data_IF_770545873509
#
_entry.id   IF_770545873509
#
_cell.length_a   1.000
_cell.length_b   1.000
_cell.length_c   1.000
_cell.angle_alpha   90.00
_cell.angle_beta   90.00
_cell.angle_gamma   90.00
#
_symmetry.space_group_name_H-M   'P 1'
#
loop_
_entity.id
_entity.type
_entity.pdbx_description
1 polymer ?
#
# COMPACT_ATOMS: atom_id res chain seq x y z
N UNK A 1 -19.56 -30.47 6.20
CA UNK A 1 -18.71 -29.79 6.75
C UNK A 1 -18.98 -29.01 8.00
N UNK A 2 -18.19 -29.29 8.93
CA UNK A 2 -18.09 -28.71 10.01
C UNK A 2 -17.64 -27.27 9.77
N UNK A 3 -18.80 -25.91 9.50
CA UNK A 3 -18.29 -24.39 9.58
C UNK A 3 -17.76 -24.63 10.91
N UNK A 4 -16.39 -23.99 10.99
CA UNK A 4 -16.21 -23.48 12.34
C UNK A 4 -15.94 -22.26 12.52
N UNK A 5 -17.77 -21.69 13.05
CA UNK A 5 -17.54 -20.24 13.25
C UNK A 5 -16.65 -19.29 14.13
N UNK A 6 -16.30 -18.73 13.94
CA UNK A 6 -15.31 -17.96 14.82
C UNK A 6 -15.74 -16.20 15.14
N UNK A 7 -15.47 -16.07 16.56
CA UNK A 7 -15.91 -14.47 17.17
C UNK A 7 -14.43 -13.70 17.03
N UNK A 8 -14.52 -12.44 17.21
CA UNK A 8 -13.65 -11.69 17.75
C UNK A 8 -14.27 -11.09 19.11
N UNK A 9 -13.61 -11.04 20.06
CA UNK A 9 -13.78 -10.39 21.60
C UNK A 9 -13.16 -9.39 21.51
N UNK A 10 -13.08 -7.83 21.69
CA UNK A 10 -12.85 -6.99 21.75
C UNK A 10 -12.64 -5.69 23.15
N UNK A 11 -11.63 -5.11 24.16
CA UNK A 11 -12.17 -4.38 24.70
C UNK A 11 -10.89 -4.73 25.97
N UNK A 12 -11.26 -3.93 27.72
CA UNK A 12 -10.77 -4.20 28.24
C UNK A 12 -11.46 -5.44 29.04
N UNK A 13 -10.64 -6.57 29.49
CA UNK A 13 -11.73 -7.00 30.58
C UNK A 13 -11.97 -6.91 32.04
N UNK A 14 -13.21 -6.83 32.35
CA UNK A 14 -13.93 -6.18 33.85
C UNK A 14 -12.71 -6.59 34.84
N UNK A 15 -12.07 -7.80 34.78
CA UNK A 15 -11.69 -8.37 36.21
C UNK A 15 -9.84 -8.59 35.53
N UNK A 16 -8.93 -8.63 36.52
CA UNK A 16 -7.18 -9.07 35.79
C UNK A 16 -8.08 -10.57 35.71
N UNK A 17 -6.56 -11.19 34.22
CA UNK A 17 -6.62 -12.36 34.10
C UNK A 17 -6.26 -13.26 35.19
N UNK A 18 -7.61 -14.56 35.51
CA UNK A 18 -7.41 -15.39 36.17
C UNK A 18 -6.85 -16.61 35.78
N UNK A 19 -5.44 -17.12 36.23
CA UNK A 19 -4.89 -18.21 35.69
C UNK A 19 -5.57 -19.63 36.45
N UNK A 20 -5.61 -20.77 35.71
CA UNK A 20 -6.42 -22.18 36.51
C UNK A 20 -5.13 -23.16 36.84
N UNK A 21 -5.88 -24.05 37.37
CA UNK A 21 -4.55 -24.87 38.25
C UNK A 21 -3.78 -25.72 37.17
N UNK A 22 -4.39 -25.43 35.52
CA UNK A 22 -3.90 -26.60 34.51
C UNK A 22 -3.01 -24.78 33.81
N UNK A 23 -2.96 -24.17 34.07
CA UNK A 23 -2.01 -22.98 33.62
C UNK A 23 -2.99 -22.65 32.08
N UNK A 24 -4.17 -22.32 32.42
CA UNK A 24 -5.15 -21.82 30.82
C UNK A 24 -5.34 -20.22 32.05
N UNK A 25 -5.57 -19.96 31.19
CA UNK A 25 -5.85 -18.15 31.49
C UNK A 25 -7.36 -18.21 31.26
N UNK A 26 -8.35 -17.17 32.08
CA UNK A 26 -9.25 -17.23 31.87
C UNK A 26 -9.89 -14.97 31.93
N UNK A 27 -10.19 -14.86 30.99
CA UNK A 27 -10.41 -13.12 31.49
C UNK A 27 -12.19 -13.16 30.90
N UNK A 28 -12.88 -12.79 31.03
CA UNK A 28 -14.03 -11.75 31.68
C UNK A 28 -14.42 -10.84 31.32
N UNK A 29 -15.49 -10.52 29.44
CA UNK A 29 -15.31 -9.09 29.47
C UNK A 29 -17.27 -9.31 29.48
N UNK A 30 -17.09 -8.02 29.66
CA UNK A 30 -18.68 -6.87 29.88
C UNK A 30 -19.15 -7.61 28.32
N UNK A 31 -20.50 -7.37 28.24
CA UNK A 31 -21.22 -7.25 26.77
C UNK A 31 -21.87 -6.16 27.11
N UNK A 32 -21.71 -4.60 26.41
CA UNK A 32 -22.42 -3.99 26.08
C UNK A 32 -23.52 -4.34 25.54
N UNK A 33 -25.12 -3.80 25.99
CA UNK A 33 -25.79 -4.44 25.10
C UNK A 33 -26.62 -2.81 24.54
N UNK A 34 -26.14 -2.67 23.63
CA UNK A 34 -26.44 -1.10 22.83
C UNK A 34 -28.20 -0.94 23.37
N UNK A 35 -28.38 0.62 23.90
CA UNK A 35 -29.75 0.74 24.48
C UNK A 35 -30.62 1.56 23.43
N UNK A 36 -31.33 0.46 22.76
CA UNK A 36 -32.23 0.64 21.57
C UNK A 36 -33.37 -0.25 22.15
N UNK A 37 -33.66 -0.83 22.86
CA UNK A 37 -34.92 -1.93 23.45
C UNK A 37 -35.75 -0.92 24.67
N UNK A 38 -36.57 0.08 24.43
CA UNK A 38 -37.93 0.83 25.27
C UNK A 38 -38.48 -0.27 25.87
N UNK A 39 -37.52 -1.04 26.99
CA UNK A 39 -38.47 -1.56 28.10
C UNK A 39 -37.63 -1.73 29.25
N UNK A 40 -38.57 -0.99 30.64
CA UNK A 40 -37.89 -0.43 31.56
C UNK A 40 -37.83 -2.08 33.00
N UNK A 41 -36.89 -2.91 32.03
CA UNK A 41 -36.36 -4.28 32.94
C UNK A 41 -34.79 -3.85 33.17
N UNK A 42 -34.76 -4.54 34.59
CA UNK A 42 -33.06 -4.04 34.92
C UNK A 42 -31.69 -4.89 33.29
N UNK A 43 -31.45 -4.24 33.17
CA UNK A 43 -30.07 -5.31 31.99
C UNK A 43 -29.01 -5.54 33.07
N UNK A 44 -29.61 -7.02 32.60
CA UNK A 44 -28.44 -8.21 32.60
C UNK A 44 -27.21 -7.99 32.50
N UNK A 45 -25.99 -7.31 33.27
CA UNK A 45 -24.89 -7.54 32.43
C UNK A 45 -24.62 -8.89 32.08
N UNK A 46 -24.53 -8.90 30.46
CA UNK A 46 -24.08 -10.17 29.63
C UNK A 46 -22.70 -10.15 29.74
N UNK A 47 -21.77 -11.48 30.26
CA UNK A 47 -20.85 -11.26 29.89
C UNK A 47 -20.04 -12.50 29.18
N UNK A 48 -19.13 -12.61 28.60
CA UNK A 48 -18.26 -13.68 28.13
C UNK A 48 -17.13 -13.65 28.35
N UNK A 49 -16.38 -15.03 28.69
CA UNK A 49 -15.85 -15.58 29.56
C UNK A 49 -15.01 -16.14 28.12
N UNK A 50 -13.44 -15.95 28.29
CA UNK A 50 -12.61 -16.09 27.26
C UNK A 50 -11.53 -17.50 28.18
N UNK A 51 -11.62 -17.99 27.18
CA UNK A 51 -10.25 -19.13 27.58
C UNK A 51 -9.44 -18.83 27.03
N UNK A 52 -8.13 -18.82 27.43
CA UNK A 52 -6.67 -18.57 26.65
C UNK A 52 -6.05 -19.93 26.96
N UNK A 53 -5.75 -20.80 26.26
CA UNK A 53 -4.28 -21.66 26.40
C UNK A 53 -3.30 -21.54 27.07
N UNK A 54 -2.47 -22.16 27.87
CA UNK A 54 -1.23 -21.48 28.40
C UNK A 54 -0.12 -21.09 27.69
N UNK A 55 0.04 -22.00 26.32
CA UNK A 55 0.95 -22.02 25.00
C UNK A 55 0.70 -20.26 24.50
N UNK A 56 -0.75 -20.19 24.29
CA UNK A 56 -1.24 -18.87 23.68
C UNK A 56 -1.20 -17.40 25.05
N UNK A 57 -1.07 -17.79 25.99
CA UNK A 57 -1.23 -16.90 27.37
C UNK A 57 0.48 -16.69 27.52
N UNK A 58 1.23 -17.51 27.34
CA UNK A 58 2.65 -17.27 27.70
C UNK A 58 2.99 -16.03 26.16
N UNK A 59 2.33 -16.34 25.05
CA UNK A 59 3.27 -15.60 24.25
C UNK A 59 2.35 -13.53 24.54
N UNK A 60 1.93 -13.50 25.00
CA UNK A 60 1.29 -11.49 25.52
C UNK A 60 1.66 -11.88 27.11
N UNK A 61 1.40 -12.66 27.95
CA UNK A 61 1.22 -12.41 29.73
C UNK A 61 2.62 -11.46 29.79
N UNK A 62 3.12 -11.41 29.34
CA UNK A 62 4.70 -10.20 29.41
C UNK A 62 4.24 -9.25 29.16
N UNK A 63 3.46 -8.96 28.14
CA UNK A 63 3.04 -7.28 28.12
C UNK A 63 1.87 -7.11 28.82
N UNK A 64 1.12 -7.55 29.61
CA UNK A 64 -0.43 -7.46 30.24
C UNK A 64 0.01 -6.86 31.64
N UNK A 65 -1.08 -5.60 31.85
CA UNK A 65 -1.21 -4.84 33.10
C UNK A 65 -3.28 -4.98 33.01
N UNK A 66 -3.36 -3.95 34.38
CA UNK A 66 -4.40 -3.58 34.43
C UNK A 66 -5.49 -2.94 33.31
N UNK A 67 -5.05 -2.23 31.85
CA UNK A 67 -5.43 -0.95 31.15
C UNK A 67 -5.05 -1.92 29.79
N UNK A 68 -4.85 -3.23 29.99
CA UNK A 68 -4.24 -3.84 28.09
C UNK A 68 -5.92 -4.23 27.79
N UNK A 69 -5.76 -3.21 26.31
CA UNK A 69 -6.97 -3.98 25.27
C UNK A 69 -6.52 -5.40 24.48
N UNK A 70 -7.48 -6.03 24.65
CA UNK A 70 -7.30 -7.30 24.28
C UNK A 70 -8.13 -7.23 23.04
N UNK A 71 -7.54 -8.31 21.66
CA UNK A 71 -8.47 -8.38 20.44
C UNK A 71 -8.27 -10.15 20.52
N UNK A 72 -9.28 -10.84 20.64
CA UNK A 72 -9.07 -12.21 20.52
C UNK A 72 -10.01 -12.49 19.48
N UNK A 73 -9.50 -13.85 18.70
CA UNK A 73 -10.32 -14.51 17.84
C UNK A 73 -10.43 -15.97 18.25
N UNK A 74 -11.59 -16.50 18.74
CA UNK A 74 -11.68 -17.34 18.88
C UNK A 74 -13.16 -18.37 18.89
N UNK A 75 -13.14 -19.87 19.48
CA UNK A 75 -14.64 -20.19 18.40
C UNK A 75 -15.52 -20.46 20.00
N UNK A 76 -17.10 -19.54 19.65
CA UNK A 76 -17.67 -19.75 20.19
C UNK A 76 -18.35 -20.73 20.78
N UNK A 77 -19.24 -20.88 22.33
CA UNK A 77 -19.52 -21.97 22.74
C UNK A 77 -20.63 -21.40 23.60
N UNK A 78 -21.72 -21.80 23.74
CA UNK A 78 -23.00 -21.18 24.68
C UNK A 78 -23.16 -22.62 25.93
N UNK A 79 -22.79 -21.66 27.18
CA UNK A 79 -22.69 -22.85 28.21
C UNK A 79 -24.12 -22.23 29.35
N UNK A 80 -24.39 -23.11 30.19
CA UNK A 80 -25.08 -23.30 31.28
C UNK A 80 -24.64 -23.01 32.70
N UNK A 81 -24.36 -21.93 33.27
CA UNK A 81 -23.76 -21.79 35.24
C UNK A 81 -24.84 -22.86 35.71
N UNK A 82 -24.57 -23.13 37.33
CA UNK A 82 -25.14 -24.34 37.82
C UNK A 82 -26.09 -23.74 38.24
N UNK A 83 -26.77 -22.47 37.88
CA UNK A 83 -27.61 -21.92 38.11
C UNK A 83 -28.78 -21.08 37.14
N UNK A 84 -28.06 -22.54 36.07
CA UNK A 84 -29.02 -22.52 34.97
C UNK A 84 -29.37 -21.10 34.10
N UNK A 85 -28.53 -20.02 34.02
CA UNK A 85 -27.95 -18.92 33.63
C UNK A 85 -27.01 -19.06 32.46
N UNK A 86 -27.30 -19.03 31.22
CA UNK A 86 -26.80 -19.40 30.20
C UNK A 86 -25.46 -17.77 29.96
N UNK A 87 -24.61 -18.45 29.36
CA UNK A 87 -23.00 -17.55 28.95
C UNK A 87 -22.31 -17.53 28.07
N UNK A 88 -21.42 -16.98 27.35
CA UNK A 88 -20.94 -16.80 26.30
C UNK A 88 -19.58 -17.14 26.48
N UNK A 89 -19.01 -18.20 26.10
CA UNK A 89 -17.72 -18.97 26.11
C UNK A 89 -16.66 -18.79 24.97
N UNK A 90 -16.05 -17.92 24.92
CA UNK A 90 -15.30 -18.51 23.41
C UNK A 90 -13.55 -18.72 23.74
N UNK A 91 -13.49 -20.11 23.07
CA UNK A 91 -11.92 -20.50 23.01
C UNK A 91 -11.17 -20.02 22.36
N UNK A 92 -10.11 -19.25 22.86
CA UNK A 92 -9.39 -18.58 22.26
C UNK A 92 -8.34 -19.71 21.24
N UNK A 93 -8.40 -18.92 20.01
CA UNK A 93 -7.45 -19.10 18.72
C UNK A 93 -5.81 -18.38 18.53
N UNK A 94 -6.24 -16.74 18.61
CA UNK A 94 -5.23 -15.76 18.09
C UNK A 94 -5.65 -14.50 19.15
N UNK A 95 -4.73 -14.62 20.27
CA UNK A 95 -4.75 -13.64 21.15
C UNK A 95 -3.91 -12.33 20.82
N UNK A 96 -4.23 -10.86 21.04
CA UNK A 96 -3.07 -9.90 20.62
C UNK A 96 -3.79 -8.42 22.01
N UNK A 97 -2.77 -7.89 22.49
CA UNK A 97 -2.52 -7.34 23.56
C UNK A 97 -2.70 -6.39 23.24
N UNK A 98 -2.77 -4.60 23.75
CA UNK A 98 -2.28 -3.26 23.34
C UNK A 98 -2.58 -2.45 24.83
N UNK A 99 -1.42 -1.54 24.98
CA UNK A 99 -1.40 -1.10 26.34
C UNK A 99 -1.57 0.54 26.39
N UNK A 100 -2.20 1.23 26.98
CA UNK A 100 -1.15 3.01 26.99
C UNK A 100 -2.64 3.38 26.38
N UNK A 101 -3.33 2.33 25.75
CA UNK A 101 -4.66 3.69 25.05
C UNK A 101 -5.13 4.36 26.04
N UNK A 102 -5.81 5.64 25.44
CA UNK A 102 -6.37 6.94 26.65
C UNK A 102 -7.84 6.67 26.54
N UNK A 103 -8.42 6.52 26.87
CA UNK A 103 -9.86 7.35 26.87
C UNK A 103 -10.36 8.23 26.42
N UNK A 104 -11.15 7.68 25.21
CA UNK A 104 -12.04 9.53 24.71
C UNK A 104 -13.09 9.89 25.70
N UNK A 105 -12.16 10.75 26.46
CA UNK A 105 -13.97 11.79 27.59
C UNK A 105 -15.25 11.87 26.81
N UNK A 106 -15.11 12.21 25.27
CA UNK A 106 -16.03 12.46 24.37
C UNK A 106 -16.76 11.43 23.33
N UNK A 107 -16.72 10.41 23.98
CA UNK A 107 -16.99 9.18 23.07
C UNK A 107 -17.08 8.34 24.62
N UNK A 108 -17.76 7.19 25.18
CA UNK A 108 -17.83 6.54 25.97
C UNK A 108 -17.21 5.12 25.81
N UNK A 109 -16.08 4.61 26.15
CA UNK A 109 -15.38 3.53 25.37
C UNK A 109 -14.89 3.26 24.41
N UNK A 110 -14.81 4.51 23.83
CA UNK A 110 -14.09 4.28 22.71
C UNK A 110 -12.37 5.24 23.15
N UNK A 111 -11.28 5.56 22.67
CA UNK A 111 -10.00 5.49 22.14
C UNK A 111 -9.52 6.37 21.22
N UNK A 112 -8.46 7.10 22.30
CA UNK A 112 -7.50 8.20 21.67
C UNK A 112 -6.30 7.78 21.42
N UNK A 113 -5.45 8.08 20.17
CA UNK A 113 -4.13 8.02 20.26
C UNK A 113 -3.16 8.57 21.56
N UNK A 114 -2.47 7.63 22.27
CA UNK A 114 -1.28 8.15 23.12
C UNK A 114 -0.51 8.50 22.48
N UNK A 115 0.12 8.42 21.43
CA UNK A 115 1.66 9.18 20.83
C UNK A 115 0.75 10.19 19.59
N UNK A 116 1.20 11.41 19.41
CA UNK A 116 1.37 12.39 18.57
C UNK A 116 1.08 11.79 17.38
N UNK A 117 0.27 12.43 16.63
CA UNK A 117 -0.08 12.59 15.81
C UNK A 117 0.73 12.48 14.11
N UNK A 118 0.42 11.45 13.20
CA UNK A 118 1.58 11.53 12.40
C UNK A 118 1.86 12.69 11.59
N UNK A 119 2.87 13.05 11.21
CA UNK A 119 3.17 14.50 10.49
C UNK A 119 2.90 15.05 9.37
N UNK A 120 2.26 13.99 8.11
CA UNK A 120 1.30 14.61 7.52
C UNK A 120 -0.14 14.48 7.49
N UNK A 121 -0.75 14.69 9.10
CA UNK A 121 -2.15 14.71 9.47
C UNK A 121 -2.18 16.74 9.13
N UNK A 122 -3.72 16.13 7.90
CA UNK A 122 -4.16 17.34 7.41
C UNK A 122 -5.85 17.72 8.31
N UNK A 123 -6.26 16.50 9.01
CA UNK A 123 -7.33 16.42 10.06
C UNK A 123 -7.95 15.64 10.39
N UNK A 124 -8.59 15.66 11.11
CA UNK A 124 -8.84 14.59 12.21
C UNK A 124 -10.47 13.98 12.09
N UNK A 125 -10.79 13.01 11.23
CA UNK A 125 -11.83 12.75 10.78
C UNK A 125 -12.94 11.40 12.14
N UNK A 126 -13.92 11.34 11.85
CA UNK A 126 -14.65 9.69 12.33
C UNK A 126 -14.33 8.98 11.38
N UNK A 127 -13.57 7.78 12.33
CA UNK A 127 -13.74 6.65 10.65
C UNK A 127 -14.66 5.55 10.20
N UNK A 128 -16.17 6.30 10.57
CA UNK A 128 -17.84 5.92 10.22
C UNK A 128 -17.76 6.79 9.07
N UNK A 129 -17.18 8.23 8.59
CA UNK A 129 -17.37 8.77 7.66
C UNK A 129 -16.30 8.28 6.25
N UNK A 130 -15.53 7.50 6.85
CA UNK A 130 -14.52 6.86 5.46
C UNK A 130 -15.80 6.04 4.85
N UNK A 131 -15.45 6.53 3.38
CA UNK A 131 -15.96 5.39 2.58
C UNK A 131 -15.52 4.58 2.00
N UNK A 132 -15.59 3.18 2.16
CA UNK A 132 -14.37 1.82 1.90
C UNK A 132 -14.69 1.58 0.13
N UNK A 133 -13.64 1.72 -0.51
CA UNK A 133 -13.95 0.89 -1.69
C UNK A 133 -14.74 -0.43 -2.13
N UNK A 134 -15.42 -0.92 -2.34
CA UNK A 134 -15.79 -2.18 -2.86
C UNK A 134 -14.43 -3.38 -3.28
N UNK A 135 -14.74 -4.31 -3.48
CA UNK A 135 -13.75 -5.12 -3.88
C UNK A 135 -12.16 -4.74 -3.14
N UNK A 136 -12.01 -4.16 -2.30
CA UNK A 136 -10.34 -4.24 -1.07
C UNK A 136 -10.14 -5.06 -0.66
N UNK A 137 -9.21 -5.95 -0.60
CA UNK A 137 -8.90 -7.14 0.36
C UNK A 137 -7.96 -6.39 1.86
N UNK A 138 -8.20 -7.54 2.50
CA UNK A 138 -7.59 -7.27 3.85
C UNK A 138 -6.35 -7.37 3.77
N UNK A 139 -5.35 -6.73 3.58
CA UNK A 139 -4.13 -6.76 3.82
C UNK A 139 -3.04 -7.11 5.50
N UNK A 140 -3.19 -8.51 5.19
CA UNK A 140 -2.96 -9.10 6.51
C UNK A 140 -1.44 -8.38 7.11
N UNK A 141 -0.43 -8.69 6.35
CA UNK A 141 0.85 -8.64 6.45
C UNK A 141 1.01 -6.97 7.05
N UNK A 142 0.38 -5.97 6.19
CA UNK A 142 0.18 -4.34 6.44
C UNK A 142 -0.03 -4.19 7.70
N UNK A 143 -1.62 -4.72 8.19
CA UNK A 143 -2.09 -4.81 9.10
C UNK A 143 -1.12 -5.24 10.54
N UNK A 144 -0.83 -5.96 10.36
CA UNK A 144 0.18 -6.44 11.66
C UNK A 144 1.57 -5.96 11.62
N UNK A 145 1.94 -5.35 10.55
CA UNK A 145 3.13 -3.97 10.48
C UNK A 145 2.07 -2.89 11.35
N UNK A 146 1.36 -2.57 10.77
CA UNK A 146 0.68 -1.15 11.55
C UNK A 146 0.61 -1.14 13.25
N UNK A 147 -0.22 -3.21 13.29
CA UNK A 147 -0.30 -2.99 14.87
C UNK A 147 1.30 -3.04 15.51
N UNK A 148 2.39 -3.71 14.89
CA UNK A 148 3.01 -3.25 15.45
C UNK A 148 4.02 -2.31 15.58
N UNK A 149 4.08 -1.46 14.79
CA UNK A 149 4.31 0.02 15.35
C UNK A 149 3.54 1.20 15.77
N UNK A 150 1.67 0.89 16.12
CA UNK A 150 1.50 1.44 16.96
C UNK A 150 1.44 0.86 18.43
N UNK A 151 1.73 -0.23 18.83
CA UNK A 151 2.66 -0.63 20.03
C UNK A 151 3.74 -0.35 20.72
N UNK A 152 4.47 0.28 19.58
CA UNK A 152 5.93 1.03 20.08
C UNK A 152 5.50 2.59 19.79
N UNK A 153 4.77 2.98 19.17
CA UNK A 153 4.73 4.83 19.39
C UNK A 153 3.32 4.91 19.53
N UNK A 154 2.52 4.43 20.11
CA UNK A 154 0.94 5.23 20.14
C UNK A 154 0.28 5.61 19.29
N UNK A 155 0.94 5.76 17.97
CA UNK A 155 0.05 6.32 16.53
C UNK A 155 0.15 5.46 15.75
N UNK A 156 0.04 5.97 14.26
CA UNK A 156 0.16 5.59 13.29
C UNK A 156 1.41 5.58 12.56
N UNK A 157 1.93 5.33 11.51
CA UNK A 157 3.47 5.67 11.19
C UNK A 157 2.65 6.78 9.73
N UNK A 158 1.44 7.00 9.27
CA UNK A 158 1.20 7.73 8.84
C UNK A 158 -0.83 7.69 8.75
N UNK A 159 -0.71 9.01 8.55
CA UNK A 159 -2.14 9.13 8.47
C UNK A 159 -2.67 8.46 6.75
N UNK A 160 -4.28 8.00 7.06
CA UNK A 160 -5.03 7.92 6.68
C UNK A 160 -5.40 8.26 5.08
N UNK A 161 -5.17 8.12 3.97
CA UNK A 161 -5.44 9.05 2.97
C UNK A 161 -6.84 9.02 1.93
N UNK A 162 -7.17 10.06 2.44
CA UNK A 162 -8.48 10.07 1.45
C UNK A 162 -8.93 11.13 0.89
N UNK A 163 -9.85 11.00 -0.27
CA UNK A 163 -10.28 12.18 -1.10
C UNK A 163 -10.98 13.00 -0.38
N UNK A 164 -11.23 14.46 -0.09
CA UNK A 164 -11.60 14.93 0.43
C UNK A 164 -13.28 15.39 -0.06
N UNK A 165 -13.28 15.06 -1.39
CA UNK A 165 -14.95 15.27 -2.19
C UNK A 165 -15.34 14.23 -1.30
N UNK A 166 -15.34 13.10 -1.08
CA UNK A 166 -16.08 11.65 -1.04
C UNK A 166 -15.79 11.11 0.26
N UNK A 167 -14.78 11.17 1.01
CA UNK A 167 -14.21 11.07 1.60
C UNK A 167 -14.06 9.32 1.73
N UNK A 168 -13.58 9.09 0.16
CA UNK A 168 -13.35 7.88 -0.16
C UNK A 168 -11.87 7.19 0.43
N UNK A 169 -11.40 6.28 0.80
CA UNK A 169 -10.49 5.37 0.99
C UNK A 169 -9.45 5.56 -0.12
N UNK A 170 -8.30 6.59 0.14
CA UNK A 170 -7.31 5.99 -1.33
C UNK A 170 -6.03 5.27 -0.94
N UNK A 171 -5.41 5.37 0.72
CA UNK A 171 -4.61 4.21 1.17
C UNK A 171 -4.57 4.20 2.63
N UNK A 172 -3.88 3.53 2.94
CA UNK A 172 -3.68 3.55 5.17
C UNK A 172 -4.79 2.67 5.04
N UNK A 173 -5.59 1.14 4.35
CA UNK A 173 -6.36 0.61 4.95
C UNK A 173 -6.01 -0.14 6.09
N UNK A 174 -4.67 -0.25 6.27
CA UNK A 174 -4.60 -1.35 7.37
C UNK A 174 -4.43 -0.36 8.66
N UNK A 175 -4.42 0.92 9.05
CA UNK A 175 -4.56 1.98 9.52
C UNK A 175 -6.09 2.13 10.22
N UNK A 176 -6.98 1.99 8.74
CA UNK A 176 -8.49 1.93 8.77
C UNK A 176 -8.78 0.47 10.01
N UNK A 177 -8.65 -0.53 9.58
CA UNK A 177 -8.64 -1.75 10.56
C UNK A 177 -8.37 -1.84 11.69
N UNK A 178 -7.17 -1.41 11.78
CA UNK A 178 -6.43 -1.26 13.05
C UNK A 178 -6.99 -0.59 13.92
N UNK A 179 -7.95 1.14 13.57
CA UNK A 179 -8.26 1.70 14.45
C UNK A 179 -9.69 1.14 14.77
N UNK A 180 -10.60 0.84 13.70
CA UNK A 180 -11.73 -0.17 13.95
C UNK A 180 -11.62 -1.89 14.81
N UNK A 181 -10.49 -2.27 15.01
CA UNK A 181 -9.96 -3.12 15.67
C UNK A 181 -9.89 -2.63 16.96
N UNK A 182 -9.75 -1.60 17.26
CA UNK A 182 -8.96 -0.51 18.90
C UNK A 182 -10.04 -0.39 19.18
N UNK A 183 -11.40 0.57 18.62
CA UNK A 183 -12.33 1.32 18.67
C UNK A 183 -11.99 2.80 19.05
N UNK A 184 -11.35 2.92 18.14
CA UNK A 184 -10.84 4.61 17.90
C UNK A 184 -11.88 4.78 16.94
N UNK A 185 -12.42 5.90 17.44
CA UNK A 185 -14.06 6.50 16.45
C UNK A 185 -13.34 7.91 15.59
N UNK A 186 -12.18 8.25 16.10
CA UNK A 186 -12.03 10.02 15.15
C UNK A 186 -10.36 9.38 15.16
N UNK A 187 -9.85 9.26 13.54
CA UNK A 187 -8.69 8.82 12.93
C UNK A 187 -7.90 10.01 12.01
N UNK A 188 -6.71 10.08 12.21
CA UNK A 188 -5.48 11.34 11.42
C UNK A 188 -5.62 10.62 9.94
N UNK A 189 -6.43 11.80 9.27
CA UNK A 189 -6.10 11.54 7.70
C UNK A 189 -5.42 12.74 7.15
N UNK A 190 -4.82 12.43 5.90
CA UNK A 190 -4.66 13.63 4.62
C UNK A 190 -5.34 12.80 3.72
N UNK A 191 -5.26 14.24 2.92
CA UNK A 191 -6.42 14.44 1.36
C UNK A 191 -4.89 14.72 0.58
N UNK A 192 -3.93 14.66 0.87
CA UNK A 192 -2.74 14.48 0.05
C UNK A 192 -2.85 13.73 -0.64
N UNK A 193 -2.75 13.25 -2.11
CA UNK A 193 -3.34 11.99 -3.13
C UNK A 193 -1.14 12.05 -3.77
N UNK A 194 -0.52 13.51 -2.84
CA UNK A 194 0.86 13.33 -3.55
C UNK A 194 2.06 12.28 -2.95
N UNK A 195 1.84 11.37 -2.24
CA UNK A 195 2.60 11.28 -0.96
C UNK A 195 3.00 9.39 -1.78
N UNK A 196 3.32 8.95 -3.09
CA UNK A 196 3.94 8.51 -3.71
C UNK A 196 3.78 6.94 -3.42
N UNK A 197 2.85 6.30 -3.24
CA UNK A 197 2.53 5.23 -3.10
C UNK A 197 1.82 5.06 -4.56
N UNK A 198 2.07 3.96 -5.21
CA UNK A 198 1.91 3.13 -6.58
C UNK A 198 0.48 2.19 -6.12
N UNK A 199 -0.32 2.92 -6.35
CA UNK A 199 -2.33 2.62 -6.67
C UNK A 199 -2.10 0.90 -7.56
N UNK A 200 -2.20 -0.20 -5.92
CA UNK A 200 -2.74 -1.80 -6.63
C UNK A 200 -4.02 -1.16 -6.41
N UNK A 201 -4.96 -0.95 -7.47
CA UNK A 201 -6.33 -1.35 -8.13
C UNK A 201 -6.87 -0.53 -8.88
N UNK A 202 -7.40 -1.42 -9.90
CA UNK A 202 -8.66 -1.33 -10.71
C UNK A 202 -8.66 0.08 -11.50
N UNK A 203 -8.10 1.43 -11.45
CA UNK A 203 -8.20 2.14 -12.49
C UNK A 203 -6.12 2.47 -13.04
N UNK A 204 -6.56 2.64 -13.59
CA UNK A 204 -5.00 2.91 -14.61
C UNK A 204 -5.33 4.81 -14.97
N UNK A 205 -5.46 5.13 -13.96
CA UNK A 205 -4.83 6.79 -14.20
C UNK A 205 -3.33 6.48 -14.86
N UNK A 206 -3.72 6.24 -16.01
CA UNK A 206 -2.60 6.90 -16.80
C UNK A 206 -2.38 8.24 -16.86
N UNK A 207 -1.53 9.26 -16.22
CA UNK A 207 -1.14 10.44 -16.38
C UNK A 207 -0.30 10.24 -17.51
N UNK A 208 -1.47 10.74 -18.85
CA UNK A 208 -0.38 11.04 -20.01
C UNK A 208 0.22 12.03 -19.81
N UNK A 209 2.00 12.04 -20.16
CA UNK A 209 2.97 12.77 -20.75
C UNK A 209 2.15 14.47 -20.73
N UNK A 210 2.42 15.63 -20.34
CA UNK A 210 2.06 16.51 -20.43
C UNK A 210 2.40 17.14 -21.73
N UNK A 211 3.56 16.41 -22.48
CA UNK A 211 4.47 16.48 -23.56
C UNK A 211 4.10 15.49 -24.32
N UNK A 212 4.51 15.54 -25.77
CA UNK A 212 4.31 14.55 -26.39
C UNK A 212 6.38 14.43 -26.94
N UNK A 213 6.45 13.22 -27.32
CA UNK A 213 7.71 13.40 -27.67
C UNK A 213 8.18 14.24 -28.78
N UNK A 214 7.70 14.62 -29.84
CA UNK A 214 7.77 15.42 -30.86
C UNK A 214 7.48 17.06 -30.55
N UNK A 215 7.07 17.45 -29.38
CA UNK A 215 6.92 18.89 -28.85
C UNK A 215 8.92 19.38 -28.37
N UNK A 216 9.43 18.23 -28.30
CA UNK A 216 10.54 18.30 -27.16
C UNK A 216 11.88 18.55 -27.96
N UNK A 217 12.36 20.29 -27.35
CA UNK A 217 13.56 20.77 -28.25
C UNK A 217 14.34 20.78 -27.30
N UNK A 218 15.93 20.76 -27.24
CA UNK A 218 17.06 21.20 -26.50
C UNK A 218 17.37 22.62 -26.21
N UNK A 219 17.05 23.15 -25.03
CA UNK A 219 17.30 24.58 -24.81
C UNK A 219 18.28 24.84 -23.92
N UNK A 220 19.62 25.50 -24.27
CA UNK A 220 20.56 25.83 -23.54
C UNK A 220 20.28 26.16 -22.31
N UNK A 221 20.40 26.12 -21.25
CA UNK A 221 19.90 25.96 -19.86
C UNK A 221 20.55 27.64 -19.14
N UNK A 222 21.11 28.47 -19.86
CA UNK A 222 21.31 29.87 -19.71
C UNK A 222 20.57 30.84 -20.37
N UNK A 223 19.70 30.28 -21.52
CA UNK A 223 18.77 31.05 -22.34
C UNK A 223 17.80 30.75 -21.38
N UNK A 224 17.52 30.13 -20.06
CA UNK A 224 16.27 29.73 -19.05
C UNK A 224 16.23 30.95 -18.32
N UNK A 225 15.23 31.11 -17.38
CA UNK A 225 15.09 32.57 -16.72
C UNK A 225 14.03 32.45 -15.44
N UNK A 226 13.76 32.71 -14.47
CA UNK A 226 12.95 32.80 -13.59
C UNK A 226 12.05 33.91 -13.79
N UNK A 227 10.72 33.92 -13.80
CA UNK A 227 9.83 35.04 -14.01
C UNK A 227 8.65 34.97 -12.69
N UNK A 228 8.30 33.70 -12.80
CA UNK A 228 6.65 33.70 -11.94
C UNK A 228 7.34 33.05 -10.50
N UNK A 229 6.63 33.82 -9.58
CA UNK A 229 7.23 33.96 -7.52
C UNK A 229 7.48 32.82 -7.60
N UNK A 230 6.21 31.48 -7.83
CA UNK A 230 6.51 30.25 -7.76
C UNK A 230 7.51 29.82 -7.80
N UNK A 231 8.54 30.33 -8.78
CA UNK A 231 9.96 29.55 -8.70
C UNK A 231 11.32 30.39 -8.63
N UNK A 232 10.81 31.25 -8.15
CA UNK A 232 11.88 32.39 -7.51
C UNK A 232 11.63 32.51 -5.93
N UNK A 233 11.24 32.22 -5.16
CA UNK A 233 10.72 32.05 -3.97
C UNK A 233 10.52 30.74 -3.41
N UNK A 234 11.19 29.80 -3.88
CA UNK A 234 11.36 28.18 -3.30
C UNK A 234 12.89 28.69 -2.52
N UNK A 235 11.97 27.98 -1.23
CA UNK A 235 13.05 27.55 0.16
C UNK A 235 12.98 26.20 0.37
N UNK A 236 13.65 25.74 0.72
CA UNK A 236 14.44 24.44 1.09
C UNK A 236 13.88 23.31 0.10
N UNK A 237 14.31 23.37 -1.45
CA UNK A 237 13.83 22.71 -2.53
C UNK A 237 14.29 20.89 -2.49
N UNK A 238 13.77 20.23 -2.55
CA UNK A 238 13.94 18.51 -2.34
C UNK A 238 13.56 17.96 -3.83
N UNK A 239 14.64 17.20 -4.58
CA UNK A 239 15.07 16.92 -5.76
C UNK A 239 14.08 15.46 -5.76
N UNK A 240 12.94 15.12 -6.33
CA UNK A 240 11.98 14.14 -6.39
C UNK A 240 12.52 12.75 -7.61
N UNK A 241 13.30 13.05 -7.55
CA UNK A 241 14.79 12.26 -8.85
C UNK A 241 15.88 12.03 -7.70
N UNK A 242 16.90 11.12 -8.61
CA UNK A 242 18.33 10.57 -7.79
C UNK A 242 19.13 11.54 -8.42
N UNK A 243 19.77 12.49 -7.52
CA UNK A 243 20.40 13.48 -8.41
C UNK A 243 21.78 13.22 -8.89
N UNK A 244 22.53 12.05 -8.02
CA UNK A 244 23.78 11.20 -7.99
C UNK A 244 23.32 10.36 -9.94
N UNK A 245 22.75 9.64 -10.12
CA UNK A 245 22.23 9.03 -11.43
C UNK A 245 22.34 10.20 -12.51
N UNK A 246 21.80 11.66 -12.21
CA UNK A 246 22.13 12.91 -13.31
C UNK A 246 23.08 12.78 -13.18
N UNK A 247 23.90 13.18 -12.13
CA UNK A 247 25.52 13.77 -12.65
C UNK A 247 26.13 12.78 -13.01
N UNK A 248 26.01 11.02 -12.87
CA UNK A 248 27.04 10.31 -13.45
C UNK A 248 26.31 10.01 -14.92
N UNK A 249 24.96 10.57 -15.27
CA UNK A 249 24.64 9.95 -16.62
C UNK A 249 24.93 11.42 -17.87
N UNK A 250 25.04 12.56 -16.96
CA UNK A 250 24.43 13.94 -17.47
C UNK A 250 23.24 14.21 -18.12
N UNK A 251 22.31 13.28 -18.06
CA UNK A 251 20.75 13.22 -18.49
C UNK A 251 19.59 13.69 -17.72
N UNK A 252 19.16 14.43 -18.81
CA UNK A 252 18.16 14.90 -18.09
C UNK A 252 16.47 14.35 -19.03
N UNK A 253 15.98 13.17 -18.63
CA UNK A 253 15.10 12.37 -19.71
C UNK A 253 13.99 12.95 -19.68
N UNK A 254 13.43 14.17 -18.44
CA UNK A 254 11.65 14.28 -18.67
C UNK A 254 12.02 16.13 -19.01
N UNK A 255 11.22 16.37 -19.93
CA UNK A 255 11.65 18.12 -20.47
C UNK A 255 10.99 19.01 -19.09
N UNK A 256 11.57 20.43 -19.43
CA UNK A 256 10.90 21.48 -18.92
C UNK A 256 9.93 21.99 -19.40
N UNK A 257 8.61 22.68 -19.17
CA UNK A 257 8.05 23.30 -20.59
C UNK A 257 8.92 24.94 -19.66
N UNK A 258 8.89 25.59 -21.02
CA UNK A 258 9.38 27.05 -21.27
C UNK A 258 8.48 27.89 -21.75
N UNK A 259 8.54 29.62 -21.77
CA UNK A 259 7.73 30.30 -22.61
C UNK A 259 8.62 31.38 -23.30
N UNK A 260 8.79 31.47 -24.65
CA UNK A 260 9.52 32.47 -25.09
C UNK A 260 9.40 33.76 -24.21
N UNK A 261 10.28 34.86 -24.48
CA UNK A 261 10.31 36.21 -23.75
C UNK A 261 11.22 36.84 -24.79
N UNK A 262 11.05 38.61 -24.81
CA UNK A 262 12.15 39.07 -25.88
C UNK A 262 13.63 38.98 -25.34
N UNK A 263 14.35 38.86 -26.80
CA UNK A 263 15.52 38.68 -26.44
C UNK A 263 16.02 37.29 -26.66
N UNK A 264 15.13 36.51 -27.27
CA UNK A 264 15.79 35.13 -27.18
C UNK A 264 15.80 34.06 -26.36
N UNK A 265 15.88 34.39 -25.00
CA UNK A 265 14.98 34.12 -23.69
C UNK A 265 14.01 33.33 -23.65
N UNK A 266 14.38 32.44 -22.54
CA UNK A 266 12.69 31.81 -22.22
C UNK A 266 12.61 31.98 -20.61
N UNK A 267 10.98 32.30 -19.85
CA UNK A 267 10.90 32.03 -18.89
C UNK A 267 10.06 30.41 -18.31
N UNK A 268 10.70 30.39 -17.56
CA UNK A 268 10.84 28.86 -16.83
C UNK A 268 8.85 28.50 -16.47
N UNK A 269 8.01 27.25 -17.02
CA UNK A 269 6.50 27.75 -17.16
C UNK A 269 6.47 26.27 -15.94
N UNK A 270 7.12 25.46 -15.98
CA UNK A 270 6.96 23.89 -15.53
C UNK A 270 8.43 23.23 -15.61
N UNK A 271 8.90 22.44 -14.06
CA UNK A 271 9.97 21.62 -13.88
C UNK A 271 11.52 22.25 -13.54
N UNK A 272 10.99 23.06 -12.21
CA UNK A 272 12.15 23.62 -11.75
C UNK A 272 13.14 22.83 -11.25
N UNK A 273 12.55 21.64 -10.40
CA UNK A 273 13.42 20.58 -10.22
C UNK A 273 14.38 20.54 -11.06
N UNK A 274 14.16 19.96 -12.94
CA UNK A 274 15.02 20.13 -13.53
C UNK A 274 15.98 20.70 -13.80
N UNK A 275 15.38 21.61 -14.29
CA UNK A 275 15.89 23.26 -14.26
C UNK A 275 17.40 23.94 -13.14
N UNK A 276 17.29 23.27 -12.04
CA UNK A 276 17.81 23.59 -10.45
C UNK A 276 19.04 22.33 -10.86
N UNK A 277 18.71 21.12 -10.87
CA UNK A 277 19.64 20.35 -11.33
C UNK A 277 20.38 20.45 -11.86
N UNK A 278 20.16 21.28 -13.36
CA UNK A 278 20.62 20.99 -14.74
C UNK A 278 21.78 22.31 -14.24
N UNK A 279 21.10 23.37 -13.95
CA UNK A 279 22.04 24.76 -12.85
C UNK A 279 23.57 23.75 -12.23
N UNK A 280 22.83 23.18 -11.13
CA UNK A 280 23.52 22.80 -9.85
C UNK A 280 25.19 21.68 -10.92
N UNK A 281 24.35 20.93 -11.69
CA UNK A 281 25.41 19.64 -12.45
C UNK A 281 25.62 20.50 -13.30
N UNK A 282 25.44 21.35 -14.07
CA UNK A 282 26.64 22.74 -14.62
C UNK A 282 26.26 21.73 -16.41
N UNK A 283 24.61 21.54 -16.84
CA UNK A 283 24.90 20.50 -17.35
C UNK A 283 23.75 22.02 -18.75
N UNK A 284 24.84 21.84 -19.94
CA UNK A 284 24.25 22.84 -20.95
C UNK A 284 23.22 23.23 -21.23
N UNK A 285 22.20 22.01 -21.71
CA UNK A 285 21.10 21.83 -22.43
C UNK A 285 20.23 21.20 -21.50
N UNK A 286 18.76 21.42 -21.84
CA UNK A 286 18.02 20.22 -21.20
C UNK A 286 17.15 20.29 -22.42
N UNK A 287 16.02 18.75 -22.67
CA UNK A 287 14.56 18.83 -22.78
C UNK A 287 13.97 19.64 -22.73
N UNK A 288 13.51 20.78 -23.29
CA UNK A 288 12.52 21.53 -23.17
C UNK A 288 10.77 21.34 -24.20
N UNK A 289 9.98 21.95 -23.73
CA UNK A 289 8.73 21.64 -24.22
C UNK A 289 8.37 23.83 -24.61
N UNK A 290 8.94 24.16 -25.77
CA UNK A 290 8.54 25.86 -25.93
C UNK A 290 6.99 26.30 -25.97
N UNK A 291 6.22 26.75 -25.58
CA UNK A 291 4.69 27.24 -25.26
C UNK A 291 4.48 28.27 -24.54
N UNK A 292 3.51 28.94 -25.93
CA UNK A 292 3.06 30.07 -25.81
C UNK A 292 2.13 30.49 -24.41
N UNK A 293 1.46 29.74 -23.28
CA UNK A 293 0.11 29.17 -21.91
C UNK A 293 0.98 30.19 -21.50
N UNK A 294 0.54 30.99 -20.15
CA UNK A 294 0.50 31.29 -19.44
C UNK A 294 0.75 29.54 -18.41
N UNK A 295 1.50 29.79 -17.36
CA UNK A 295 2.02 28.53 -16.21
C UNK A 295 0.32 28.39 -15.88
N UNK A 296 -0.40 28.70 -15.63
CA UNK A 296 -1.76 28.36 -14.93
C UNK A 296 -2.54 27.56 -15.88
N UNK A 297 -2.59 28.32 -17.40
CA UNK A 297 -3.04 27.86 -18.25
C UNK A 297 -2.86 26.35 -18.81
N UNK A 298 -1.20 26.18 -18.83
CA UNK A 298 -0.31 25.11 -18.67
C UNK A 298 -0.54 24.19 -17.69
N UNK A 299 -1.20 24.49 -16.29
CA UNK A 299 -0.72 23.47 -15.66
C UNK A 299 -2.41 23.11 -15.68
N UNK A 300 -3.51 23.59 -15.74
CA UNK A 300 -5.18 23.28 -16.26
C UNK A 300 -4.88 22.27 -17.49
N UNK A 301 -4.50 22.58 -18.60
CA UNK A 301 -5.25 22.16 -19.93
C UNK A 301 -3.72 20.94 -19.88
N UNK A 302 -2.54 21.20 -19.45
CA UNK A 302 -1.96 19.57 -20.09
C UNK A 302 -1.36 18.86 -18.68
N UNK A 303 -1.22 19.41 -17.72
CA UNK A 303 -0.54 18.95 -16.11
C UNK A 303 -1.87 17.78 -16.09
N UNK A 304 -2.80 18.71 -15.57
CA UNK A 304 -4.13 17.90 -15.17
C UNK A 304 -5.30 17.06 -15.89
N UNK A 305 -4.83 16.89 -17.17
CA UNK A 305 -5.86 15.91 -18.29
C UNK A 305 -5.73 14.85 -18.03
N UNK A 306 -6.60 14.24 -16.92
CA UNK A 306 -6.88 12.41 -16.55
C UNK A 306 -7.85 12.41 -18.00
N UNK A 307 -7.20 10.64 -18.68
CA UNK A 307 -8.48 10.29 -19.11
C UNK A 307 -8.46 9.04 -18.60
N UNK A 308 -9.84 9.17 -18.16
CA UNK A 308 -10.99 8.01 -17.47
C UNK A 308 -10.95 6.70 -18.78
N UNK A 309 -10.42 5.31 -18.45
CA UNK A 309 -10.57 4.15 -19.44
C UNK A 309 -11.43 3.48 -18.44
N UNK A 310 -12.22 3.35 -19.33
CA UNK A 310 -12.95 1.77 -18.66
C UNK A 310 -12.14 0.51 -19.14
N UNK A 311 -11.77 -0.89 -18.12
CA UNK A 311 -11.66 -1.63 -18.77
C UNK A 311 -13.11 -2.25 -18.93
N UNK A 312 -13.24 -2.84 -20.14
CA UNK A 312 -14.12 -3.73 -20.43
C UNK A 312 -13.97 -5.35 -20.16
N UNK A 313 -14.62 -5.85 -19.65
CA UNK A 313 -14.23 -7.18 -18.85
C UNK A 313 -14.76 -8.09 -19.66
N UNK A 314 -14.28 -9.23 -19.64
CA UNK A 314 -13.83 -10.26 -20.45
C UNK A 314 -15.51 -10.71 -21.24
N UNK A 315 -15.57 -10.54 -22.35
CA UNK A 315 -16.70 -11.04 -22.82
C UNK A 315 -16.23 -12.57 -23.68
N UNK A 316 -16.58 -13.58 -23.98
CA UNK A 316 -16.14 -14.47 -25.05
C UNK A 316 -17.05 -14.51 -26.95
N UNK A 317 -16.11 -14.51 -27.60
CA UNK A 317 -16.87 -14.50 -28.81
C UNK A 317 -16.02 -14.41 -30.09
N UNK A 318 -16.48 -15.53 -31.08
CA UNK A 318 -15.55 -16.04 -31.66
C UNK A 318 -15.15 -15.54 -32.99
N UNK A 319 -14.41 -16.02 -33.53
CA UNK A 319 -13.82 -16.12 -35.18
C UNK A 319 -14.43 -15.07 -36.14
N UNK A 320 -14.11 -14.47 -36.74
CA UNK A 320 -13.15 -14.51 -37.94
C UNK A 320 -11.98 -13.85 -38.71
N UNK A 321 -11.68 -13.66 -39.64
CA UNK A 321 -10.40 -13.53 -40.05
C UNK A 321 -10.64 -11.73 -41.15
N UNK A 322 -9.41 -11.22 -41.50
CA UNK A 322 -9.29 -10.77 -42.13
C UNK A 322 -7.34 -9.89 -41.70
N UNK A 323 -6.54 -9.33 -43.32
CA UNK A 323 -4.97 -9.55 -42.63
C UNK A 323 -4.60 -8.00 -43.10
N UNK A 324 -3.63 -7.72 -42.31
CA UNK A 324 -2.43 -6.78 -42.97
C UNK A 324 -2.40 -5.39 -42.99
N UNK A 325 -1.87 -4.06 -42.19
CA UNK A 325 -1.04 -3.68 -42.66
C UNK A 325 -0.15 -2.88 -41.57
N UNK A 326 1.17 -2.38 -41.96
CA UNK A 326 2.60 -2.47 -40.47
C UNK A 326 2.67 -0.96 -40.39
N UNK A 327 2.67 -0.37 -38.75
CA UNK A 327 2.90 0.69 -38.21
C UNK A 327 3.41 0.70 -37.04
N UNK A 328 4.89 1.41 -36.70
CA UNK A 328 4.91 1.45 -34.84
C UNK A 328 5.12 2.84 -34.51
N UNK A 329 5.14 3.22 -33.68
CA UNK A 329 5.71 3.02 -32.56
C UNK A 329 5.18 3.74 -30.95
N UNK A 330 5.55 3.98 -29.76
CA UNK A 330 5.89 2.45 -28.88
C UNK A 330 5.80 2.91 -27.71
N UNK A 331 5.11 2.28 -26.77
CA UNK A 331 5.19 2.64 -24.51
C UNK A 331 5.85 1.54 -24.36
N UNK A 332 6.17 1.71 -23.51
CA UNK A 332 7.47 0.46 -22.40
C UNK A 332 6.82 -0.27 -21.94
N UNK A 333 5.71 -0.97 -22.24
CA UNK A 333 5.26 -2.09 -21.73
C UNK A 333 5.96 -3.22 -21.68
N UNK A 334 6.60 -3.84 -20.50
CA UNK A 334 7.05 -5.15 -20.39
C UNK A 334 6.97 -5.93 -21.52
N UNK A 335 7.97 -6.64 -22.46
CA UNK A 335 7.54 -7.32 -23.77
C UNK A 335 7.64 -8.51 -22.81
N UNK A 336 6.32 -8.99 -22.77
CA UNK A 336 6.45 -10.36 -22.59
C UNK A 336 7.21 -11.45 -23.72
N UNK A 337 7.89 -12.87 -23.53
CA UNK A 337 8.30 -13.60 -24.60
C UNK A 337 9.38 -14.35 -24.04
N UNK A 338 9.95 -15.60 -25.08
CA UNK A 338 10.19 -16.33 -24.49
C UNK A 338 11.86 -15.81 -24.96
N UNK A 339 13.22 -16.46 -23.67
CA UNK A 339 14.57 -16.20 -23.48
C UNK A 339 15.14 -17.08 -23.61
N UNK A 340 16.04 -17.20 -24.21
CA UNK A 340 17.00 -18.56 -24.37
C UNK A 340 17.44 -18.66 -22.77
N UNK A 341 17.68 -19.58 -22.52
CA UNK A 341 18.90 -19.88 -20.93
C UNK A 341 19.89 -18.85 -20.67
N UNK A 342 20.62 -19.26 -21.89
CA UNK A 342 21.92 -19.19 -22.06
C UNK A 342 22.46 -17.68 -22.59
N UNK A 343 20.91 -16.91 -22.51
CA UNK A 343 21.17 -15.65 -23.09
C UNK A 343 20.57 -14.71 -21.59
N UNK A 344 20.45 -15.37 -20.60
CA UNK A 344 20.22 -14.52 -19.14
C UNK A 344 21.02 -14.36 -18.72
N UNK A 345 21.56 -12.84 -18.32
CA UNK A 345 22.66 -13.08 -16.86
C UNK A 345 22.29 -12.66 -16.35
N UNK A 346 22.86 -13.81 -15.36
CA UNK A 346 22.71 -13.87 -13.76
C UNK A 346 23.63 -12.88 -12.98
N UNK A 347 23.07 -11.91 -11.85
CA UNK A 347 23.99 -11.42 -11.13
C UNK A 347 24.79 -12.08 -10.04
N UNK A 348 25.74 -11.73 -9.61
CA UNK A 348 26.44 -12.44 -8.98
C UNK A 348 26.11 -12.64 -7.10
N UNK A 349 25.05 -11.72 -6.88
CA UNK A 349 24.36 -11.29 -5.45
C UNK A 349 23.52 -12.69 -5.50
N UNK A 350 22.86 -13.48 -6.65
CA UNK A 350 21.94 -14.13 -7.42
C UNK A 350 22.32 -15.35 -7.08
N UNK A 351 23.29 -15.47 -7.85
CA UNK A 351 24.25 -16.89 -8.00
C UNK A 351 24.86 -17.30 -6.34
N UNK A 352 25.59 -16.00 -5.37
CA UNK A 352 25.42 -16.63 -3.78
C UNK A 352 24.51 -16.63 -3.00
N UNK A 353 23.15 -16.68 -3.52
CA UNK A 353 21.92 -16.68 -3.01
C UNK A 353 21.66 -17.48 -3.54
N UNK A 354 21.57 -19.41 -3.85
CA UNK A 354 20.58 -20.29 -4.18
C UNK A 354 19.17 -20.50 -3.42
N UNK A 355 18.22 -20.21 -4.09
CA UNK A 355 16.91 -20.85 -3.50
C UNK A 355 16.60 -21.93 -2.78
N UNK A 356 16.45 -22.24 -1.25
CA UNK A 356 16.38 -23.51 -0.73
C UNK A 356 15.39 -24.65 -2.23
N UNK A 357 16.29 -25.98 -2.10
CA UNK A 357 15.77 -26.95 -2.52
C UNK A 357 14.04 -27.53 -2.73
N UNK A 358 13.35 -27.06 -1.20
CA UNK A 358 11.93 -27.12 -1.23
C UNK A 358 11.48 -26.07 -2.22
N UNK A 359 12.18 -24.74 -2.03
CA UNK A 359 11.00 -24.32 -3.42
C UNK A 359 11.66 -24.24 -4.73
N UNK A 360 12.67 -24.84 -5.00
CA UNK A 360 13.21 -25.27 -6.24
C UNK A 360 12.10 -26.34 -6.68
N UNK A 361 11.83 -27.97 -5.93
CA UNK A 361 11.03 -28.63 -5.87
C UNK A 361 9.47 -28.14 -6.44
N UNK A 362 9.18 -27.65 -5.65
CA UNK A 362 7.84 -26.53 -5.88
C UNK A 362 7.33 -26.15 -7.49
N UNK A 363 8.14 -25.07 -7.63
CA UNK A 363 8.31 -24.50 -8.76
C UNK A 363 8.49 -26.01 -10.13
N UNK A 364 9.30 -26.61 -10.09
CA UNK A 364 9.45 -27.99 -10.80
C UNK A 364 8.45 -28.47 -11.21
N UNK A 365 7.06 -29.12 -9.82
CA UNK A 365 6.53 -30.04 -9.42
C UNK A 365 5.04 -28.84 -10.85
N UNK A 366 4.92 -27.67 -10.04
CA UNK A 366 4.41 -26.82 -10.37
C UNK A 366 3.86 -26.81 -12.80
N UNK A 367 5.70 -26.83 -12.73
CA UNK A 367 5.46 -26.42 -14.34
C UNK A 367 5.58 -28.09 -15.16
N UNK A 368 5.75 -28.96 -14.22
CA UNK A 368 5.55 -30.76 -14.90
C UNK A 368 3.29 -30.95 -14.61
N UNK A 369 3.25 -30.10 -14.01
CA UNK A 369 1.62 -30.68 -13.73
C UNK A 369 0.53 -29.36 -14.69
N UNK A 370 1.01 -28.37 -15.43
CA UNK A 370 0.65 -27.15 -15.94
C UNK A 370 1.46 -26.87 -17.19
N UNK A 371 2.34 -27.42 -17.53
CA UNK A 371 3.25 -27.16 -18.59
C UNK A 371 3.58 -25.95 -18.66
N UNK A 372 3.93 -24.72 -17.87
CA UNK A 372 4.10 -23.63 -17.51
C UNK A 372 4.74 -23.34 -16.49
N UNK A 373 5.69 -22.16 -16.27
CA UNK A 373 5.73 -21.46 -14.76
C UNK A 373 4.52 -20.19 -14.24
N UNK A 374 4.36 -20.34 -13.11
CA UNK A 374 2.93 -19.31 -12.42
C UNK A 374 2.93 -18.17 -13.00
N UNK A 375 4.20 -17.66 -13.04
CA UNK A 375 4.86 -16.19 -13.61
C UNK A 375 6.30 -16.13 -14.60
N UNK A 376 6.10 -15.13 -15.44
CA UNK A 376 7.42 -15.08 -16.15
C UNK A 376 8.64 -14.52 -15.08
N UNK A 377 10.14 -14.97 -15.89
CA UNK A 377 11.48 -14.35 -15.18
C UNK A 377 11.36 -12.87 -15.96
N UNK A 378 11.56 -12.25 -15.21
CA UNK A 378 11.89 -10.49 -14.92
C UNK A 378 13.50 -10.66 -15.15
N UNK A 379 13.57 -10.09 -16.38
CA UNK A 379 14.67 -9.53 -17.10
C UNK A 379 14.98 -8.07 -17.60
N UNK A 380 15.97 -7.77 -16.94
CA UNK A 380 16.25 -6.10 -17.75
C UNK A 380 16.54 -5.91 -18.80
N UNK A 381 15.95 -4.97 -19.66
CA UNK A 381 15.59 -4.61 -21.08
C UNK A 381 16.83 -5.59 -22.05
N UNK A 382 18.13 -5.21 -22.72
CA UNK A 382 18.36 -5.70 -23.81
C UNK A 382 19.86 -6.47 -22.98
N UNK A 383 20.34 -6.06 -21.86
CA UNK A 383 21.31 -7.18 -21.24
C UNK A 383 20.94 -8.23 -20.80
N UNK A 384 19.50 -8.53 -21.02
CA UNK A 384 18.75 -10.00 -20.14
C UNK A 384 19.07 -10.14 -19.10
N UNK A 385 19.64 -9.21 -18.36
CA UNK A 385 20.06 -8.73 -16.53
C UNK A 385 18.65 -9.43 -16.13
N UNK A 386 18.89 -10.45 -15.19
CA UNK A 386 17.97 -11.04 -13.89
C UNK A 386 17.82 -10.11 -12.99
N UNK A 387 16.32 -9.72 -12.96
CA UNK A 387 16.08 -8.67 -11.69
C UNK A 387 15.60 -9.91 -10.91
N UNK A 388 13.95 -10.69 -10.90
CA UNK A 388 13.01 -11.00 -10.48
C UNK A 388 13.25 -12.66 -11.24
N UNK A 389 12.66 -13.48 -10.62
CA UNK A 389 12.00 -15.10 -11.02
C UNK A 389 13.87 -15.78 -10.83
N UNK A 390 14.70 -15.67 -9.94
CA UNK A 390 15.57 -16.49 -9.98
C UNK A 390 15.59 -18.19 -10.02
N UNK A 391 14.46 -18.16 -8.73
CA UNK A 391 13.80 -19.89 -8.55
C UNK A 391 13.40 -20.32 -9.66
N UNK A 392 12.67 -19.83 -10.65
CA UNK A 392 12.20 -20.04 -11.96
C UNK A 392 13.23 -20.29 -13.14
N UNK A 393 13.95 -19.51 -12.97
CA UNK A 393 14.95 -19.75 -13.89
C UNK A 393 16.14 -20.87 -13.19
N UNK A 394 16.26 -20.85 -12.07
CA UNK A 394 17.00 -22.39 -11.47
C UNK A 394 16.17 -23.35 -11.67
N UNK A 395 14.71 -23.55 -11.41
CA UNK A 395 14.05 -25.08 -11.93
C UNK A 395 13.60 -25.03 -13.38
N UNK A 396 14.01 -24.04 -14.29
CA UNK A 396 14.18 -24.36 -15.77
C UNK A 396 15.58 -24.92 -16.61
N UNK A 397 16.66 -24.02 -15.50
CA UNK A 397 17.69 -24.89 -15.70
C UNK A 397 17.84 -26.75 -15.17
N UNK A 398 16.98 -26.88 -14.36
CA UNK A 398 17.08 -28.38 -13.73
C UNK A 398 15.93 -29.47 -14.49
N UNK A 399 15.20 -28.74 -14.94
CA UNK A 399 14.15 -29.25 -16.29
C UNK A 399 14.92 -29.29 -17.49
N UNK A 400 15.59 -28.75 -17.54
CA UNK A 400 16.71 -29.08 -19.12
C UNK A 400 15.87 -28.25 -20.04
N UNK A 401 15.30 -27.43 -19.55
CA UNK A 401 14.65 -26.15 -21.04
C UNK A 401 15.52 -25.44 -21.57
N UNK A 402 15.18 -25.16 -22.77
CA UNK A 402 16.02 -24.32 -23.62
C UNK A 402 15.93 -22.58 -23.32
N UNK A 403 14.65 -22.18 -23.35
CA UNK A 403 14.04 -20.98 -22.82
C UNK A 403 12.99 -21.12 -22.19
N UNK A 404 12.91 -19.83 -21.24
CA UNK A 404 12.14 -19.54 -19.95
C UNK A 404 10.69 -18.56 -20.69
N UNK A 405 10.02 -18.45 -20.41
CA UNK A 405 8.86 -17.15 -20.36
C UNK A 405 9.30 -16.23 -19.34
N UNK A 406 10.15 -15.02 -20.41
CA UNK A 406 10.41 -13.83 -19.55
C UNK A 406 9.35 -12.66 -19.83
N UNK A 407 9.48 -11.46 -18.88
CA UNK A 407 8.75 -10.26 -18.72
C UNK A 407 10.56 -9.31 -18.99
N UNK A 408 9.94 -8.69 -20.08
CA UNK A 408 11.40 -7.66 -20.31
C UNK A 408 10.86 -6.21 -19.97
N UNK A 409 11.42 -5.77 -18.86
CA UNK A 409 11.20 -4.63 -17.77
C UNK A 409 12.21 -3.84 -18.50
#
# INVERSE_FOLDING_TARGET
>A
MITNSTITVKGIPEKTPKETSSGNTILLFRISSDKSSTSSQASSSLYCRVIIEKRLWQTVSNEVNKGTYYIINGEPGVNVSSKGLPFLNVQCNDVKVINGLLNDENSPGSFKFPGELPEDTEALVPITSIIIPENINEPKTAKANALKYFKKHGTFRKPIVIKKDTMTLVSGYENYLLARDLNIKTVPVSYNLTTGAKIKDEYITERLPWYKPEEVTEVNVKDIILTEDIHINIQNFTFSFNLKEISASRKINIPVAVKPIEGGQYSLVTGAARYFAAKILDIEKIPAVITEMSRDEFVETRLFKIRKIKLFGNEARSNKNVSNKKGKAKSTVGVEGETPLANITVPAAFARTRPKPEKIAETINYYKKHGKFDKPVVIKGDSNLLVDGYKRYVAAKELGLNSVWTLKI
#
